data_IF_319895665161
#
_entry.id   IF_319895665161
#
_cell.length_a   1.000
_cell.length_b   1.000
_cell.length_c   1.000
_cell.angle_alpha   90.00
_cell.angle_beta   90.00
_cell.angle_gamma   90.00
#
_symmetry.space_group_name_H-M   'P 1'
#
loop_
_entity.id
_entity.type
_entity.pdbx_description
1 polymer ?
#
# COMPACT_ATOMS: atom_id res chain seq x y z
N UNK A 1 55.71 23.23 13.60
CA UNK A 1 55.76 23.01 15.25
C UNK A 1 54.36 22.32 15.59
N UNK A 2 54.62 21.49 16.52
CA UNK A 2 53.36 20.85 17.30
C UNK A 2 52.78 21.90 17.90
N UNK A 3 51.10 21.71 18.19
CA UNK A 3 50.49 21.84 19.84
C UNK A 3 49.32 21.36 19.94
N UNK A 4 50.02 20.19 20.38
CA UNK A 4 48.86 19.20 20.48
C UNK A 4 48.17 20.08 21.93
N UNK A 5 46.63 19.59 21.63
CA UNK A 5 45.57 19.96 23.14
C UNK A 5 44.82 19.18 22.60
N UNK A 6 44.95 17.65 23.62
CA UNK A 6 44.00 16.71 23.66
C UNK A 6 43.43 16.99 25.12
N UNK A 7 42.69 17.07 25.67
CA UNK A 7 41.82 16.11 27.04
C UNK A 7 40.35 16.12 26.49
N UNK A 8 39.84 14.28 26.55
CA UNK A 8 39.26 13.66 27.55
C UNK A 8 38.13 13.95 27.85
N UNK A 9 36.71 13.29 27.79
CA UNK A 9 36.46 12.19 27.99
C UNK A 9 35.69 11.15 27.23
N UNK A 10 35.50 9.93 26.81
CA UNK A 10 35.41 8.98 26.76
C UNK A 10 33.49 8.58 27.34
N UNK A 11 33.08 8.39 26.49
CA UNK A 11 32.45 6.66 26.59
C UNK A 11 32.05 6.11 25.12
N UNK A 12 32.62 4.78 25.82
CA UNK A 12 32.52 3.83 25.04
C UNK A 12 31.15 2.62 24.99
N UNK A 13 30.50 3.26 23.65
CA UNK A 13 29.49 1.94 23.50
C UNK A 13 29.64 1.78 22.02
N UNK A 14 30.41 0.49 22.19
CA UNK A 14 30.42 -0.34 20.49
C UNK A 14 29.33 -0.74 20.42
N UNK A 15 28.62 -0.40 19.09
CA UNK A 15 27.99 -1.40 18.43
C UNK A 15 26.45 -0.84 18.54
N UNK A 16 25.99 0.02 17.89
CA UNK A 16 24.75 0.55 17.94
C UNK A 16 24.25 1.08 16.25
N UNK A 17 25.24 2.15 16.06
CA UNK A 17 25.18 2.98 15.34
C UNK A 17 25.74 2.59 13.56
N UNK A 18 25.97 1.20 13.25
CA UNK A 18 25.87 0.35 11.91
C UNK A 18 24.71 -0.06 11.63
N UNK A 19 23.62 -0.69 13.07
CA UNK A 19 22.28 -1.02 12.15
C UNK A 19 21.46 0.19 11.75
N UNK A 20 21.50 1.30 12.31
CA UNK A 20 20.38 2.11 11.90
C UNK A 20 20.70 2.80 10.68
N UNK A 21 21.76 2.82 9.81
CA UNK A 21 22.50 3.00 8.59
C UNK A 21 22.09 2.15 7.88
N UNK A 22 22.14 0.53 8.54
CA UNK A 22 21.22 -0.73 7.54
C UNK A 22 19.92 -0.44 7.48
N UNK A 23 19.03 -0.27 8.24
CA UNK A 23 17.41 0.58 7.86
C UNK A 23 17.12 1.93 7.11
N UNK A 24 18.45 2.90 7.35
CA UNK A 24 18.07 3.85 6.35
C UNK A 24 18.76 3.82 5.32
N UNK A 25 19.21 3.06 4.36
CA UNK A 25 19.97 2.35 3.30
C UNK A 25 18.92 1.47 2.79
N UNK A 26 18.17 0.51 3.32
CA UNK A 26 16.99 -0.06 3.17
C UNK A 26 15.16 0.99 2.45
N UNK A 27 15.64 2.01 2.98
CA UNK A 27 14.59 3.28 3.09
C UNK A 27 14.78 4.31 2.33
N UNK A 28 15.93 4.30 1.20
CA UNK A 28 16.47 5.29 0.47
C UNK A 28 17.01 5.20 -0.93
N UNK A 29 17.19 3.82 -1.42
CA UNK A 29 17.29 3.54 -2.68
C UNK A 29 16.64 2.40 -3.45
N UNK A 30 15.14 3.19 -3.42
CA UNK A 30 14.14 2.46 -4.57
C UNK A 30 14.63 4.12 -5.68
N UNK A 31 15.66 4.17 -6.06
CA UNK A 31 15.83 4.46 -7.60
C UNK A 31 14.81 4.58 -8.34
N UNK A 32 13.96 5.39 -8.38
CA UNK A 32 12.87 6.31 -8.98
C UNK A 32 13.59 6.48 -10.32
N UNK A 33 14.71 6.16 -10.76
CA UNK A 33 15.10 5.90 -12.10
C UNK A 33 14.05 5.45 -12.94
N UNK A 34 13.64 6.43 -13.92
CA UNK A 34 12.00 6.19 -14.86
C UNK A 34 12.30 4.91 -15.52
N UNK A 35 13.26 3.58 -15.50
CA UNK A 35 13.43 2.29 -15.57
C UNK A 35 11.48 2.38 -15.44
N UNK A 36 10.93 1.60 -17.10
CA UNK A 36 9.91 0.99 -16.82
C UNK A 36 9.89 -0.26 -16.29
N UNK A 37 9.96 -0.36 -14.92
CA UNK A 37 10.00 -1.67 -13.97
C UNK A 37 8.21 -2.19 -14.68
N UNK A 38 7.80 -2.91 -15.27
CA UNK A 38 6.45 -3.33 -15.51
C UNK A 38 6.08 -4.30 -13.93
N UNK A 39 5.45 -3.96 -13.24
CA UNK A 39 5.52 -4.33 -11.82
C UNK A 39 4.93 -5.87 -12.42
N UNK A 40 5.24 -6.81 -11.36
CA UNK A 40 4.95 -8.26 -11.78
C UNK A 40 3.71 -8.29 -10.93
N UNK A 41 2.34 -9.17 -11.63
CA UNK A 41 1.20 -9.04 -10.80
C UNK A 41 1.18 -9.65 -9.58
N UNK A 42 2.33 -10.35 -9.01
CA UNK A 42 2.86 -10.49 -7.20
C UNK A 42 3.06 -9.91 -6.78
N UNK A 43 3.70 -8.65 -7.39
CA UNK A 43 4.52 -7.65 -6.50
C UNK A 43 3.22 -6.44 -6.16
N UNK A 44 1.85 -6.88 -7.30
CA UNK A 44 0.97 -5.61 -7.39
C UNK A 44 -0.02 -5.99 -6.33
N UNK A 45 -0.29 -7.33 -6.06
CA UNK A 45 -1.24 -8.51 -5.19
C UNK A 45 -0.32 -8.29 -3.44
N UNK A 46 0.67 -8.26 -3.57
CA UNK A 46 1.38 -8.08 -2.04
C UNK A 46 1.31 -6.54 -1.98
N UNK A 47 1.20 -5.64 -2.71
CA UNK A 47 1.00 -4.01 -2.24
C UNK A 47 -0.35 -3.67 -1.87
N UNK A 48 -1.23 -4.56 -2.41
CA UNK A 48 -2.46 -3.65 -2.33
C UNK A 48 -3.33 -4.92 -1.28
N UNK A 49 -2.35 -6.21 -0.91
CA UNK A 49 -2.87 -7.02 0.38
C UNK A 49 -2.42 -6.08 1.30
N UNK A 50 -1.23 -5.57 1.50
CA UNK A 50 -0.86 -4.78 2.51
C UNK A 50 -1.44 -3.32 3.19
N UNK A 51 -2.27 -2.89 2.20
CA UNK A 51 -3.61 -2.27 2.64
C UNK A 51 -4.61 -2.73 2.97
N UNK A 52 -4.88 -3.75 2.68
CA UNK A 52 -6.65 -4.31 2.64
C UNK A 52 -6.18 -4.93 4.23
N UNK A 53 -5.27 -5.63 4.74
CA UNK A 53 -4.70 -5.70 5.82
C UNK A 53 -4.78 -4.89 6.63
N UNK A 54 -4.27 -4.23 6.50
CA UNK A 54 -3.60 -2.83 6.92
C UNK A 54 -5.21 -2.09 7.57
N UNK A 55 -5.98 -1.66 6.93
CA UNK A 55 -7.30 -1.21 7.18
C UNK A 55 -8.32 -1.79 7.85
N UNK A 56 -8.15 -3.58 7.72
CA UNK A 56 -9.03 -4.94 7.65
C UNK A 56 -8.96 -5.17 9.20
N UNK A 57 -7.49 -5.05 9.67
CA UNK A 57 -7.22 -5.55 10.89
C UNK A 57 -7.49 -4.88 11.85
N UNK A 58 -7.61 -3.15 11.76
CA UNK A 58 -7.91 -1.93 12.27
C UNK A 58 -9.43 -1.87 12.46
N UNK A 59 -10.32 -2.42 11.66
CA UNK A 59 -11.92 -2.31 11.46
C UNK A 59 -12.53 -3.25 12.26
N UNK A 60 -11.87 -4.76 11.56
CA UNK A 60 -12.32 -5.92 11.89
C UNK A 60 -12.63 -5.90 13.63
N UNK A 61 -11.17 -5.74 14.42
CA UNK A 61 -11.71 -5.86 15.76
C UNK A 61 -12.54 -5.37 16.49
N UNK A 62 -12.84 -4.10 16.70
CA UNK A 62 -13.95 -2.76 16.77
C UNK A 62 -14.97 -3.68 16.11
N UNK A 63 -15.65 -3.58 14.84
CA UNK A 63 -16.72 -4.44 14.00
C UNK A 63 -16.95 -5.50 14.94
N UNK A 64 -16.30 -6.32 15.43
CA UNK A 64 -15.86 -7.88 16.39
C UNK A 64 -16.74 -7.88 17.50
N UNK A 65 -16.37 -6.66 18.33
CA UNK A 65 -16.45 -6.15 19.58
C UNK A 65 -17.94 -6.18 19.51
N UNK A 66 -18.36 -4.33 18.90
CA UNK A 66 -19.70 -4.35 18.85
C UNK A 66 -20.61 -5.13 18.00
N UNK A 67 -20.52 -5.87 17.36
CA UNK A 67 -21.60 -6.48 16.71
C UNK A 67 -22.06 -8.17 17.02
N UNK A 68 -21.00 -8.62 17.60
CA UNK A 68 -20.70 -10.28 18.50
C UNK A 68 -20.66 -10.94 16.98
N UNK A 69 -19.92 -12.42 17.27
CA UNK A 69 -19.09 -13.66 16.69
C UNK A 69 -20.62 -13.51 15.64
N UNK A 70 -21.39 -13.87 15.92
CA UNK A 70 -22.33 -14.39 14.11
C UNK A 70 -22.61 -12.94 13.42
N UNK A 71 -22.96 -12.23 13.96
CA UNK A 71 -23.08 -10.93 13.09
C UNK A 71 -22.27 -10.38 12.10
N UNK A 72 -20.75 -10.35 12.87
CA UNK A 72 -19.36 -10.40 12.71
C UNK A 72 -19.34 -11.12 11.09
N UNK A 73 -19.34 -12.17 11.60
CA UNK A 73 -19.00 -13.34 10.22
C UNK A 73 -20.12 -13.29 9.44
N UNK A 74 -21.25 -13.05 9.19
CA UNK A 74 -22.64 -12.96 8.44
C UNK A 74 -21.65 -11.41 7.43
N UNK A 75 -21.59 -10.84 7.89
CA UNK A 75 -21.33 -9.19 7.66
C UNK A 75 -19.61 -9.67 6.83
N UNK A 76 -18.64 -10.16 7.66
CA UNK A 76 -17.87 -10.24 6.74
C UNK A 76 -18.13 -11.45 5.26
N UNK A 77 -18.91 -12.41 5.26
CA UNK A 77 -19.27 -12.98 4.42
C UNK A 77 -19.99 -11.99 2.94
N UNK A 78 -20.96 -11.20 3.64
CA UNK A 78 -21.60 -10.12 2.34
C UNK A 78 -20.26 -9.60 2.07
N UNK A 79 -19.51 -8.86 2.83
CA UNK A 79 -18.50 -7.75 2.04
C UNK A 79 -17.33 -8.81 1.74
N UNK A 80 -17.10 -10.17 1.73
CA UNK A 80 -16.25 -11.14 0.52
C UNK A 80 -16.65 -11.05 -0.62
N UNK A 81 -18.03 -11.48 -0.40
CA UNK A 81 -19.09 -11.72 -1.83
C UNK A 81 -18.71 -10.03 -2.42
N UNK A 82 -19.46 -9.33 -2.09
CA UNK A 82 -19.32 -7.64 -2.68
C UNK A 82 -17.85 -7.65 -3.37
N UNK A 83 -17.00 -7.73 -2.35
CA UNK A 83 -15.97 -7.40 -2.58
C UNK A 83 -15.68 -8.33 -4.20
N UNK A 84 -15.70 -9.29 -4.01
CA UNK A 84 -15.44 -10.40 -5.26
C UNK A 84 -16.46 -10.02 -6.67
N UNK A 85 -17.52 -9.38 -6.57
CA UNK A 85 -18.26 -8.90 -7.44
C UNK A 85 -18.22 -7.95 -7.77
N UNK A 86 -17.45 -6.76 -7.05
CA UNK A 86 -17.02 -5.41 -7.28
C UNK A 86 -15.77 -5.84 -8.64
N UNK A 87 -14.71 -6.77 -7.97
CA UNK A 87 -13.72 -6.99 -8.68
C UNK A 87 -13.97 -8.11 -10.27
N UNK A 88 -15.13 -8.76 -10.10
CA UNK A 88 -15.32 -8.82 -11.35
C UNK A 88 -16.15 -8.30 -12.22
N UNK A 89 -16.83 -7.27 -11.84
CA UNK A 89 -17.31 -6.10 -12.41
C UNK A 89 -16.10 -4.98 -13.21
N UNK A 90 -15.15 -4.77 -12.16
CA UNK A 90 -13.87 -3.98 -12.81
C UNK A 90 -12.98 -4.66 -13.36
N UNK A 91 -12.72 -5.75 -13.56
CA UNK A 91 -12.06 -6.84 -14.76
C UNK A 91 -13.07 -6.92 -16.02
N UNK A 92 -14.08 -7.08 -15.84
CA UNK A 92 -15.11 -6.49 -17.01
C UNK A 92 -14.40 -5.59 -17.72
N UNK A 93 -14.47 -4.62 -17.00
CA UNK A 93 -14.53 -3.04 -17.61
C UNK A 93 -12.84 -2.76 -17.77
N UNK A 94 -12.08 -3.13 -17.16
CA UNK A 94 -10.67 -3.27 -17.40
C UNK A 94 -10.31 -3.96 -18.98
N UNK A 95 -11.21 -5.33 -19.12
CA UNK A 95 -11.29 -5.88 -20.16
C UNK A 95 -11.36 -5.08 -22.12
N UNK A 96 -12.66 -4.31 -21.50
CA UNK A 96 -13.36 -3.79 -22.09
C UNK A 96 -12.59 -2.44 -22.50
N UNK A 97 -12.29 -1.73 -22.01
CA UNK A 97 -11.36 0.01 -22.09
C UNK A 97 -9.56 -0.73 -22.58
N UNK A 98 -9.06 -1.60 -22.41
CA UNK A 98 -7.66 -1.60 -22.69
C UNK A 98 -6.42 -0.90 -21.47
N UNK A 99 -5.45 -1.26 -21.69
CA UNK A 99 -4.33 -1.10 -20.62
C UNK A 99 -3.86 0.45 -21.37
N UNK A 100 -3.49 1.50 -20.68
CA UNK A 100 -3.64 1.46 -18.92
C UNK A 100 -5.30 1.71 -18.50
N UNK A 101 -5.90 0.77 -18.10
CA UNK A 101 -7.30 0.82 -17.31
C UNK A 101 -7.27 1.75 -15.86
N UNK A 102 -7.39 2.43 -15.72
CA UNK A 102 -8.05 3.60 -14.54
C UNK A 102 -9.48 3.70 -14.40
N UNK A 103 -9.99 3.69 -13.53
CA UNK A 103 -11.38 3.84 -13.22
C UNK A 103 -12.16 5.27 -14.04
N UNK A 104 -10.96 6.44 -14.11
CA UNK A 104 -11.43 7.64 -14.81
C UNK A 104 -11.66 7.08 -16.47
N UNK A 105 -10.80 6.42 -17.48
CA UNK A 105 -10.82 6.09 -18.27
C UNK A 105 -12.10 5.08 -18.41
N UNK A 106 -12.61 4.30 -17.58
CA UNK A 106 -14.08 4.04 -17.59
C UNK A 106 -15.29 4.50 -17.48
N UNK A 107 -15.24 5.91 -16.31
CA UNK A 107 -15.82 6.87 -15.94
C UNK A 107 -16.25 7.16 -17.50
N UNK A 108 -15.23 8.14 -17.90
CA UNK A 108 -15.25 8.77 -19.16
C UNK A 108 -16.13 7.91 -20.27
N UNK A 109 -16.11 6.88 -20.68
CA UNK A 109 -16.84 5.91 -21.22
C UNK A 109 -18.19 5.53 -21.11
N UNK A 110 -18.39 5.14 -19.84
CA UNK A 110 -19.68 5.00 -19.50
C UNK A 110 -20.82 6.15 -19.13
N UNK A 111 -20.39 7.19 -19.31
CA UNK A 111 -21.26 8.58 -19.01
C UNK A 111 -21.06 9.09 -20.69
N UNK A 112 -22.29 9.79 -21.17
CA UNK A 112 -22.46 10.79 -22.17
C UNK A 112 -21.82 11.79 -21.16
N UNK A 113 -21.56 12.71 -22.22
CA UNK A 113 -20.57 13.85 -22.55
C UNK A 113 -20.79 15.21 -21.72
N UNK A 114 -22.22 15.12 -20.84
CA UNK A 114 -23.24 15.95 -20.39
C UNK A 114 -22.53 16.44 -18.78
N UNK A 115 -21.30 15.98 -18.13
CA UNK A 115 -20.94 16.45 -17.25
C UNK A 115 -19.28 16.89 -16.93
N UNK A 116 -18.92 16.79 -17.60
CA UNK A 116 -16.57 17.63 -17.42
C UNK A 116 -16.98 19.04 -18.10
N UNK A 117 -17.98 19.97 -17.68
CA UNK A 117 -17.84 21.26 -17.32
C UNK A 117 -18.21 21.53 -16.03
N UNK A 118 -17.78 21.79 -15.28
CA UNK A 118 -16.81 22.57 -13.96
C UNK A 118 -15.42 22.74 -13.93
#
# INVERSE_FOLDING_TARGET
IMMEMKPTASENEDGDDTLAHLEASRTSSVDYETTFKKATQMSCFINLANTIIGSGMLGLPYAYSASGWFVGTFLLLICGASSGFALHTLSLCALKIGTPASFYSVATKALPPLTLVI
#
